data_IF_389528128212
#
_entry.id   IF_389528128212
#
_cell.length_a   1.000
_cell.length_b   1.000
_cell.length_c   1.000
_cell.angle_alpha   90.00
_cell.angle_beta   90.00
_cell.angle_gamma   90.00
#
_symmetry.space_group_name_H-M   'P 1'
#
loop_
_entity.id
_entity.type
_entity.pdbx_description
1 polymer ?
#
# COMPACT_ATOMS: atom_id res chain seq x y z
N UNK A 1 -4.26 -7.98 -21.83
CA UNK A 1 -4.46 -6.75 -20.57
C UNK A 1 -4.77 -5.55 -20.92
N UNK A 2 -5.73 -4.96 -20.52
CA UNK A 2 -6.02 -3.37 -20.71
C UNK A 2 -5.13 -2.73 -20.15
N UNK A 3 -4.31 -2.02 -20.76
CA UNK A 3 -3.10 -1.27 -20.03
C UNK A 3 -3.98 -0.12 -19.04
N UNK A 4 -3.80 -0.17 -17.89
CA UNK A 4 -4.40 1.38 -17.10
C UNK A 4 -4.38 2.53 -17.65
N UNK A 5 -5.52 3.43 -17.21
CA UNK A 5 -5.51 4.67 -17.62
C UNK A 5 -4.60 5.50 -17.13
N UNK A 6 -4.04 6.34 -17.42
CA UNK A 6 -2.94 7.45 -16.75
C UNK A 6 -3.54 8.18 -15.73
N UNK A 7 -2.34 8.24 -14.56
CA UNK A 7 -2.81 8.51 -13.87
C UNK A 7 -2.70 10.39 -13.60
N UNK A 8 -3.83 11.29 -13.53
CA UNK A 8 -3.95 12.74 -13.25
C UNK A 8 -3.88 13.33 -12.39
N UNK A 9 -4.04 12.51 -11.05
CA UNK A 9 -4.00 13.18 -9.66
C UNK A 9 -3.20 11.92 -9.01
N UNK A 10 -2.13 11.64 -8.26
CA UNK A 10 -1.43 11.07 -7.60
C UNK A 10 -1.82 10.89 -6.62
N UNK A 11 -2.48 12.11 -5.79
CA UNK A 11 -3.15 12.42 -4.61
C UNK A 11 -4.40 11.51 -4.38
N UNK A 12 -5.49 11.15 -5.34
CA UNK A 12 -6.38 10.21 -5.48
C UNK A 12 -6.77 9.04 -6.14
N UNK A 13 -5.96 9.37 -6.86
CA UNK A 13 -5.43 8.01 -8.08
C UNK A 13 -4.11 7.41 -8.09
N UNK A 14 -3.50 7.46 -7.10
CA UNK A 14 -2.10 6.94 -7.60
C UNK A 14 -2.13 5.56 -7.93
N UNK A 15 -1.10 5.41 -9.41
CA UNK A 15 -0.30 4.08 -9.91
C UNK A 15 1.20 3.94 -9.42
N UNK A 16 1.51 2.88 -8.35
CA UNK A 16 3.31 2.64 -8.47
C UNK A 16 3.38 1.79 -9.92
N UNK A 17 2.87 1.45 -10.09
CA UNK A 17 2.82 0.86 -12.08
C UNK A 17 3.01 1.75 -13.26
N UNK A 18 2.39 3.17 -12.61
CA UNK A 18 2.68 3.66 -14.30
C UNK A 18 4.10 4.29 -14.57
N UNK A 19 4.39 4.38 -15.86
CA UNK A 19 5.19 4.39 -16.63
C UNK A 19 6.01 5.71 -15.87
N UNK A 20 5.44 6.77 -15.47
CA UNK A 20 5.83 8.13 -14.69
C UNK A 20 6.77 7.88 -13.64
N UNK A 21 5.61 6.86 -12.81
CA UNK A 21 6.34 6.67 -11.31
C UNK A 21 7.52 5.51 -11.60
N UNK A 22 7.61 4.74 -12.61
CA UNK A 22 8.44 3.44 -12.49
C UNK A 22 9.83 4.28 -13.29
N UNK A 23 9.85 5.15 -14.19
CA UNK A 23 10.62 6.04 -14.55
C UNK A 23 11.85 7.16 -13.76
N UNK A 24 10.72 8.32 -12.60
CA UNK A 24 11.37 8.69 -11.61
C UNK A 24 9.91 8.91 -10.73
N UNK A 25 9.89 8.41 -9.31
CA UNK A 25 9.35 8.39 -8.63
C UNK A 25 9.52 9.78 -7.68
N UNK A 26 10.45 10.55 -7.49
CA UNK A 26 11.16 11.41 -6.58
C UNK A 26 9.98 12.23 -7.01
N UNK A 27 9.80 13.04 -7.43
CA UNK A 27 8.84 14.41 -7.43
C UNK A 27 7.15 13.96 -7.23
N UNK A 28 7.40 12.73 -7.55
CA UNK A 28 5.65 12.25 -6.73
C UNK A 28 5.57 12.06 -5.63
N UNK A 29 6.71 11.03 -5.17
CA UNK A 29 6.35 11.62 -3.59
C UNK A 29 7.09 12.82 -2.81
N UNK A 30 7.59 13.57 -3.53
CA UNK A 30 7.87 15.15 -2.79
C UNK A 30 6.46 15.49 -2.88
N UNK A 31 5.94 15.24 -3.88
CA UNK A 31 4.02 16.05 -4.60
C UNK A 31 3.34 15.57 -3.28
N UNK A 32 3.47 14.10 -2.87
CA UNK A 32 2.74 13.55 -1.70
C UNK A 32 2.99 13.63 -0.76
N UNK A 33 4.25 13.91 -0.35
CA UNK A 33 4.84 14.25 1.47
C UNK A 33 4.15 15.72 2.17
N UNK A 34 4.21 16.57 0.46
CA UNK A 34 4.00 18.14 0.86
C UNK A 34 2.30 18.28 0.77
N UNK A 35 1.81 17.88 -0.05
CA UNK A 35 0.38 18.17 -0.08
C UNK A 35 -0.52 17.19 0.53
N UNK A 36 -0.35 15.49 -0.10
CA UNK A 36 -1.08 14.47 0.59
C UNK A 36 -0.67 13.14 1.07
N UNK A 37 0.18 13.57 2.51
CA UNK A 37 0.81 12.82 2.84
C UNK A 37 0.33 11.43 2.93
N UNK A 38 -1.61 11.16 2.89
CA UNK A 38 -1.72 9.93 3.04
C UNK A 38 -2.63 9.90 1.77
N UNK A 39 -2.10 9.70 0.70
CA UNK A 39 -2.65 9.34 -0.70
C UNK A 39 -3.89 7.91 -0.97
N UNK A 40 -5.03 8.37 -1.48
CA UNK A 40 -5.79 7.23 -1.90
C UNK A 40 -5.87 6.74 -3.06
N UNK A 41 -6.21 5.67 -3.71
CA UNK A 41 -6.58 5.02 -4.84
C UNK A 41 -7.67 3.96 -5.05
N UNK A 42 -8.55 4.39 -5.68
CA UNK A 42 -9.62 3.05 -6.11
C UNK A 42 -8.95 1.54 -7.14
N UNK A 43 -7.80 2.31 -7.76
CA UNK A 43 -7.14 1.11 -8.67
C UNK A 43 -7.00 -0.33 -7.85
N UNK A 44 -6.86 -0.39 -6.73
CA UNK A 44 -6.50 -1.27 -6.35
C UNK A 44 -7.16 -2.16 -4.71
N UNK A 45 -7.97 -3.14 -4.89
CA UNK A 45 -8.85 -3.49 -4.01
C UNK A 45 -10.31 -2.56 -4.15
N UNK A 46 -10.61 -2.51 -2.66
CA UNK A 46 -12.03 -2.19 -2.71
C UNK A 46 -10.65 -0.49 -2.05
N UNK A 47 -10.37 -0.06 -2.36
CA UNK A 47 -9.62 1.10 -2.18
C UNK A 47 -8.31 1.23 -1.18
N UNK A 48 -6.78 1.69 -1.29
CA UNK A 48 -5.73 1.76 -1.25
C UNK A 48 -5.36 2.89 -0.10
N UNK A 49 -4.74 2.74 0.59
CA UNK A 49 -4.17 4.07 1.41
C UNK A 49 -2.94 3.69 1.33
N UNK A 50 -1.83 5.21 0.76
CA UNK A 50 -0.98 5.32 0.70
C UNK A 50 0.00 6.36 1.28
N UNK A 51 0.38 5.85 2.59
CA UNK A 51 0.73 6.51 3.73
C UNK A 51 2.40 7.17 3.27
N UNK A 52 2.95 8.42 3.30
CA UNK A 52 4.27 8.81 2.46
C UNK A 52 5.28 9.23 3.64
N UNK A 53 4.83 9.71 4.75
CA UNK A 53 5.83 9.96 5.92
C UNK A 53 6.29 8.85 6.67
N UNK A 54 7.37 9.15 7.15
CA UNK A 54 8.19 7.96 8.06
C UNK A 54 7.34 7.62 9.59
N UNK A 55 7.14 9.20 9.97
CA UNK A 55 6.34 9.35 10.89
C UNK A 55 5.01 8.03 11.24
N UNK A 56 4.22 8.19 10.11
CA UNK A 56 2.54 7.88 9.72
C UNK A 56 3.18 6.05 9.82
N UNK A 57 4.31 5.94 8.68
CA UNK A 57 4.76 4.47 8.68
C UNK A 57 5.08 3.91 9.35
N UNK A 58 6.29 4.37 10.46
CA UNK A 58 6.61 4.11 11.71
C UNK A 58 5.61 3.67 12.30
N UNK A 59 4.51 4.19 12.85
CA UNK A 59 3.11 4.25 13.46
C UNK A 59 2.18 2.99 12.92
N UNK A 60 1.81 2.93 11.46
CA UNK A 60 1.02 1.98 11.43
C UNK A 60 2.13 0.34 11.32
N UNK A 61 3.42 0.35 11.27
CA UNK A 61 4.17 -0.67 11.38
C UNK A 61 4.11 -1.68 12.41
N UNK A 62 4.27 -0.46 13.62
CA UNK A 62 4.28 -0.47 14.87
C UNK A 62 2.53 -1.29 15.75
N UNK A 63 1.93 -0.42 15.71
CA UNK A 63 0.50 -0.73 15.75
C UNK A 63 -0.33 -2.05 15.53
N UNK A 64 0.10 -3.22 15.40
CA UNK A 64 -0.60 -4.30 15.00
C UNK A 64 -1.87 -4.79 15.25
N UNK A 65 -2.05 -3.83 16.58
CA UNK A 65 -3.70 -4.19 16.63
C UNK A 65 -4.44 -3.33 15.97
N UNK A 66 -4.44 -2.25 15.16
CA UNK A 66 -5.62 -1.85 14.52
C UNK A 66 -4.68 -1.94 12.79
N UNK A 67 -3.24 -1.97 12.24
CA UNK A 67 -2.66 -2.82 10.98
C UNK A 67 -2.66 -4.11 11.58
N UNK A 68 -3.72 -4.55 11.15
CA UNK A 68 -3.02 -6.86 10.63
C UNK A 68 -2.36 -6.40 9.64
N UNK A 69 -0.78 -7.23 9.74
CA UNK A 69 -0.23 -8.22 8.42
C UNK A 69 -1.17 -9.14 7.73
N UNK A 70 -2.52 -9.63 7.94
CA UNK A 70 -3.32 -10.59 7.66
C UNK A 70 -3.84 -9.75 5.81
N UNK A 71 -3.36 -9.56 5.15
CA UNK A 71 -3.66 -8.72 3.90
C UNK A 71 -3.54 -10.01 2.73
N UNK A 72 -4.64 -9.98 1.89
CA UNK A 72 -3.94 -9.94 0.55
C UNK A 72 -3.64 -9.56 -0.96
N UNK A 73 -2.78 -8.43 -0.09
CA UNK A 73 -2.12 -7.85 -1.31
C UNK A 73 -2.69 -6.81 -1.70
N UNK A 74 -2.21 -5.86 -2.33
CA UNK A 74 -3.16 -4.96 -3.53
C UNK A 74 -3.44 -5.71 -4.86
N UNK A 75 -4.26 -5.26 -5.07
CA UNK A 75 -4.67 -6.11 -6.72
C UNK A 75 -5.65 -5.39 -8.06
N UNK A 76 -5.20 -4.75 -8.85
CA UNK A 76 -6.17 -4.34 -9.73
C UNK A 76 -6.96 -5.02 -9.70
N UNK A 77 -8.52 -4.21 -9.83
CA UNK A 77 -9.53 -4.89 -10.06
C UNK A 77 -10.14 -5.99 -9.21
N UNK A 78 -9.97 -5.47 -8.26
CA UNK A 78 -10.77 -5.93 -6.49
C UNK A 78 -9.94 -6.94 -6.11
N UNK A 79 -10.01 -6.88 -5.09
CA UNK A 79 -9.53 -8.31 -3.85
C UNK A 79 -9.54 -9.21 -4.41
N UNK A 80 -8.37 -9.93 -4.41
CA UNK A 80 -8.07 -11.36 -4.57
C UNK A 80 -7.73 -12.09 -3.65
N UNK A 81 -8.84 -13.07 -2.80
CA UNK A 81 -7.85 -14.31 -1.97
C UNK A 81 -7.31 -14.65 -1.96
N UNK A 82 -5.69 -14.40 -1.33
CA UNK A 82 -4.35 -15.25 -1.65
C UNK A 82 -4.11 -16.22 -0.18
N UNK A 83 -3.35 -17.16 -0.95
CA UNK A 83 -2.92 -18.06 0.33
C UNK A 83 -1.76 -16.99 1.28
N UNK A 84 -1.87 -17.35 2.62
CA UNK A 84 -0.80 -16.41 3.74
C UNK A 84 0.02 -17.64 3.81
N UNK A 85 1.45 -16.49 3.78
CA UNK A 85 3.00 -17.14 3.99
C UNK A 85 3.12 -16.65 5.29
N UNK A 86 2.94 -17.55 6.26
CA UNK A 86 3.64 -17.52 7.55
C UNK A 86 4.83 -16.69 7.58
N UNK A 87 5.86 -16.22 8.53
CA UNK A 87 5.38 -15.64 9.58
C UNK A 87 4.76 -14.06 8.73
N UNK A 88 5.03 -13.68 7.84
CA UNK A 88 4.63 -12.68 7.62
C UNK A 88 3.30 -11.89 7.07
N UNK A 89 2.29 -13.28 7.34
CA UNK A 89 0.54 -12.63 7.11
C UNK A 89 0.31 -13.10 8.62
N UNK A 90 0.84 -13.31 9.49
CA UNK A 90 0.01 -13.62 10.71
C UNK A 90 1.12 -12.30 11.34
N UNK A 91 -0.99 -12.23 12.53
CA UNK A 91 -0.52 -10.96 13.70
C UNK A 91 0.18 -11.60 14.81
N UNK A 92 0.22 -11.08 15.75
CA UNK A 92 0.61 -11.84 17.47
C UNK A 92 -0.77 -12.21 18.08
N UNK A 93 -0.83 -13.46 18.75
CA UNK A 93 0.10 -14.62 19.60
C UNK A 93 0.88 -15.16 18.13
N UNK A 94 -0.02 -15.14 17.07
CA UNK A 94 0.25 -16.45 16.21
C UNK A 94 1.74 -16.41 15.50
N UNK A 95 2.12 -15.17 15.19
CA UNK A 95 3.44 -14.34 14.23
C UNK A 95 4.05 -14.89 15.46
N UNK A 96 4.37 -14.99 16.36
CA UNK A 96 5.45 -14.97 17.45
C UNK A 96 6.24 -16.42 17.88
N UNK A 97 5.22 -17.37 17.83
CA UNK A 97 5.20 -18.65 17.96
C UNK A 97 6.39 -19.35 16.92
N UNK A 98 5.55 -18.58 15.30
CA UNK A 98 6.73 -18.80 13.96
C UNK A 98 7.80 -17.99 14.02
N UNK A 99 7.75 -17.03 14.25
CA UNK A 99 9.05 -16.13 14.30
C UNK A 99 10.35 -16.36 15.42
N UNK A 100 10.14 -16.83 16.27
CA UNK A 100 11.40 -16.99 17.17
C UNK A 100 12.61 -17.81 17.14
#
# INVERSE_FOLDING_TARGET
MSTPAPVEDWSTDWDHHAPEWVADPWPIWDELRTGCPIAHTDRYNEGVWLPTRHEDLSTIAHDTTVFSSGHSGATIGGTKQRAKFPPIHLDPPEHMDVRR
#
